data_IF_403900107215
#
_entry.id   IF_403900107215
#
_cell.length_a   1.000
_cell.length_b   1.000
_cell.length_c   1.000
_cell.angle_alpha   90.00
_cell.angle_beta   90.00
_cell.angle_gamma   90.00
#
_symmetry.space_group_name_H-M   'P 1'
#
loop_
_entity.id
_entity.type
_entity.pdbx_description
1 polymer ?
#
# COMPACT_ATOMS: atom_id res chain seq x y z
N UNK A 1 -13.38 -14.68 -31.13
CA UNK A 1 -13.88 -15.99 -30.28
C UNK A 1 -13.49 -15.57 -29.04
N UNK A 2 -12.03 -14.87 -29.47
CA UNK A 2 -11.45 -14.02 -27.72
C UNK A 2 -12.40 -13.17 -27.25
N UNK A 3 -12.07 -12.19 -28.25
CA UNK A 3 -13.29 -10.78 -28.13
C UNK A 3 -14.48 -11.63 -26.96
N UNK A 4 -15.52 -12.40 -28.01
CA UNK A 4 -16.77 -12.97 -27.30
C UNK A 4 -16.70 -13.40 -25.88
N UNK A 5 -15.45 -14.23 -25.65
CA UNK A 5 -15.45 -15.07 -24.45
C UNK A 5 -14.54 -13.54 -23.13
N UNK A 6 -14.60 -12.54 -23.71
CA UNK A 6 -14.01 -10.98 -23.26
C UNK A 6 -15.08 -10.78 -22.90
N UNK A 7 -15.73 -10.75 -23.20
CA UNK A 7 -17.63 -10.27 -22.73
C UNK A 7 -17.84 -10.62 -21.36
N UNK A 8 -17.74 -12.04 -21.41
CA UNK A 8 -18.11 -12.74 -20.10
C UNK A 8 -19.50 -12.89 -19.97
N UNK A 9 -20.21 -12.74 -21.50
CA UNK A 9 -21.64 -13.21 -21.56
C UNK A 9 -22.00 -14.51 -22.02
N UNK A 10 -20.86 -15.14 -22.35
CA UNK A 10 -21.33 -16.79 -22.69
C UNK A 10 -20.28 -17.70 -22.17
N UNK A 11 -20.66 -19.00 -21.40
CA UNK A 11 -20.18 -19.91 -20.49
C UNK A 11 -18.97 -20.81 -21.97
N UNK A 12 -20.35 -20.94 -23.44
CA UNK A 12 -19.03 -21.39 -24.18
C UNK A 12 -19.55 -21.01 -25.49
N UNK A 13 -18.53 -20.99 -26.21
CA UNK A 13 -18.27 -20.36 -27.74
C UNK A 13 -17.68 -21.10 -28.89
N UNK A 14 -18.70 -21.96 -29.58
CA UNK A 14 -17.82 -22.89 -30.51
C UNK A 14 -17.94 -22.25 -32.07
N UNK A 15 -17.35 -22.20 -33.14
CA UNK A 15 -17.10 -21.63 -33.91
C UNK A 15 -16.94 -22.72 -35.27
N UNK A 16 -18.18 -23.20 -35.64
CA UNK A 16 -17.97 -24.10 -37.03
C UNK A 16 -17.71 -23.44 -38.16
N UNK A 17 -16.83 -23.77 -39.86
CA UNK A 17 -16.92 -23.19 -40.87
C UNK A 17 -16.90 -23.80 -41.92
N UNK A 18 -18.02 -24.17 -42.29
CA UNK A 18 -18.29 -25.49 -43.49
C UNK A 18 -19.25 -24.85 -44.57
N UNK A 19 -18.59 -25.01 -46.12
CA UNK A 19 -19.54 -25.12 -47.00
C UNK A 19 -19.30 -23.38 -46.99
N UNK A 20 -18.70 -22.08 -47.07
CA UNK A 20 -18.23 -21.15 -46.55
C UNK A 20 -19.45 -20.08 -45.59
N UNK A 21 -20.23 -20.95 -44.65
CA UNK A 21 -20.65 -20.56 -44.21
C UNK A 21 -20.26 -20.71 -42.81
N UNK A 22 -19.97 -19.85 -41.73
CA UNK A 22 -20.10 -19.60 -40.71
C UNK A 22 -20.87 -19.57 -39.30
N UNK A 23 -20.87 -20.89 -39.24
CA UNK A 23 -21.96 -21.01 -37.54
C UNK A 23 -20.94 -20.63 -36.62
N UNK A 24 -22.06 -19.83 -35.21
CA UNK A 24 -21.40 -19.52 -34.16
C UNK A 24 -22.56 -20.13 -33.21
N UNK A 25 -22.13 -21.33 -32.52
CA UNK A 25 -23.04 -21.58 -31.04
C UNK A 25 -22.45 -21.19 -30.17
N UNK A 26 -23.24 -20.52 -29.20
CA UNK A 26 -23.14 -20.07 -28.11
C UNK A 26 -23.73 -20.71 -26.94
N UNK A 27 -23.11 -20.39 -25.89
CA UNK A 27 -24.30 -20.63 -24.59
C UNK A 27 -23.98 -19.37 -23.67
N UNK A 28 -25.13 -19.60 -23.01
CA UNK A 28 -24.82 -17.89 -22.67
C UNK A 28 -25.06 -18.19 -21.03
N UNK A 29 -24.22 -17.49 -20.18
CA UNK A 29 -24.27 -17.47 -18.65
C UNK A 29 -25.52 -17.28 -17.61
N UNK A 30 -25.90 -17.89 -17.14
CA UNK A 30 -26.73 -17.36 -16.57
C UNK A 30 -26.82 -15.89 -15.41
N UNK A 31 -28.14 -15.49 -15.83
CA UNK A 31 -28.29 -13.81 -15.55
C UNK A 31 -28.53 -14.32 -13.75
N UNK A 32 -27.62 -13.28 -12.81
CA UNK A 32 -27.91 -12.88 -11.99
C UNK A 32 -29.35 -12.11 -11.19
N UNK A 33 -30.44 -12.62 -10.69
CA UNK A 33 -31.52 -12.06 -10.16
C UNK A 33 -31.24 -11.27 -9.36
N UNK A 34 -30.73 -11.95 -8.17
CA UNK A 34 -30.61 -11.21 -6.71
C UNK A 34 -29.28 -12.00 -6.15
N UNK A 35 -28.29 -10.94 -5.72
CA UNK A 35 -27.01 -11.36 -4.65
C UNK A 35 -27.33 -11.27 -3.11
N UNK A 36 -27.04 -12.34 -2.30
CA UNK A 36 -27.81 -11.99 -0.88
C UNK A 36 -26.38 -12.32 0.00
N UNK A 37 -26.06 -11.22 1.32
CA UNK A 37 -25.25 -11.20 1.66
C UNK A 37 -25.84 -11.92 3.25
N UNK A 38 -25.54 -12.56 3.77
CA UNK A 38 -26.02 -13.42 5.07
C UNK A 38 -24.85 -13.19 5.78
N UNK A 39 -24.91 -13.25 6.95
CA UNK A 39 -23.88 -13.30 8.45
C UNK A 39 -23.18 -11.98 9.32
N UNK A 40 -23.63 -11.02 8.30
CA UNK A 40 -23.07 -9.91 8.57
C UNK A 40 -24.21 -8.92 9.19
N UNK A 41 -24.52 -8.52 10.38
CA UNK A 41 -24.98 -7.82 11.15
C UNK A 41 -24.91 -6.45 11.44
N UNK A 42 -23.57 -5.63 11.34
CA UNK A 42 -23.11 -4.60 11.65
C UNK A 42 -22.94 -3.83 10.02
N UNK A 43 -23.71 -2.96 9.88
CA UNK A 43 -23.88 -2.22 8.26
C UNK A 43 -22.41 -1.47 7.86
N UNK A 44 -21.48 -0.93 8.80
CA UNK A 44 -20.28 -0.47 8.58
C UNK A 44 -19.33 -1.50 8.02
N UNK A 45 -19.68 -2.52 8.70
CA UNK A 45 -18.62 -3.77 8.13
C UNK A 45 -19.03 -4.17 7.20
N UNK A 46 -20.68 -4.31 6.66
CA UNK A 46 -21.10 -4.54 5.45
C UNK A 46 -21.09 -3.53 4.21
N UNK A 47 -20.59 -2.30 4.24
CA UNK A 47 -19.55 -1.70 3.37
C UNK A 47 -19.07 -1.67 2.70
N UNK A 48 -17.49 -1.97 3.73
CA UNK A 48 -16.26 -2.16 4.02
C UNK A 48 -15.95 -3.51 2.96
N UNK A 49 -16.63 -4.51 3.19
CA UNK A 49 -16.78 -5.87 2.87
C UNK A 49 -17.58 -5.94 1.34
N UNK A 50 -18.46 -5.28 1.10
CA UNK A 50 -19.05 -5.65 0.08
C UNK A 50 -18.21 -4.20 -1.18
N UNK A 51 -17.86 -3.63 -0.95
CA UNK A 51 -17.26 -2.45 -1.80
C UNK A 51 -16.23 -3.14 -2.95
N UNK A 52 -16.72 -2.83 -4.11
CA UNK A 52 -15.62 -2.92 -4.68
C UNK A 52 -16.03 -4.66 -5.49
N UNK A 53 -16.85 -5.49 -5.51
CA UNK A 53 -17.04 -6.40 -6.05
C UNK A 53 -17.78 -6.45 -6.96
N UNK A 54 -17.55 -7.47 -8.15
CA UNK A 54 -17.63 -7.34 -9.38
C UNK A 54 -18.28 -7.78 -9.87
N UNK A 55 -19.53 -9.06 -9.00
CA UNK A 55 -20.51 -9.37 -9.76
C UNK A 55 -21.99 -8.55 -9.16
N UNK A 56 -23.06 -8.10 -10.00
CA UNK A 56 -24.17 -7.28 -9.59
C UNK A 56 -25.12 -7.83 -9.95
N UNK A 57 -26.37 -7.66 -9.12
CA UNK A 57 -27.61 -8.02 -9.74
C UNK A 57 -27.66 -7.60 -10.88
N UNK A 58 -28.32 -8.40 -12.01
CA UNK A 58 -28.84 -8.17 -13.24
C UNK A 58 -27.42 -7.87 -14.50
N UNK A 59 -26.39 -8.81 -13.53
CA UNK A 59 -25.42 -9.05 -14.65
C UNK A 59 -25.28 -10.40 -15.33
N UNK A 60 -24.54 -11.10 -15.89
CA UNK A 60 -24.02 -12.29 -16.17
C UNK A 60 -23.03 -12.64 -14.97
N UNK A 61 -23.48 -14.03 -15.00
CA UNK A 61 -22.67 -14.84 -14.07
C UNK A 61 -21.43 -15.10 -14.70
N UNK A 62 -20.22 -15.25 -13.94
CA UNK A 62 -18.93 -15.21 -13.96
C UNK A 62 -18.41 -16.19 -13.18
N UNK A 63 -17.91 -17.35 -12.70
CA UNK A 63 -17.37 -18.09 -11.94
C UNK A 63 -15.70 -17.41 -11.45
N UNK A 64 -14.98 -16.94 -12.10
CA UNK A 64 -13.90 -16.35 -11.98
C UNK A 64 -13.99 -15.18 -11.34
N UNK A 65 -15.42 -14.27 -11.29
CA UNK A 65 -15.42 -12.72 -10.94
C UNK A 65 -16.30 -13.30 -8.94
N UNK A 66 -17.12 -14.44 -9.29
CA UNK A 66 -16.94 -14.97 -8.05
C UNK A 66 -15.87 -15.48 -7.50
N UNK A 67 -14.69 -16.06 -7.51
CA UNK A 67 -14.10 -16.64 -6.52
C UNK A 67 -13.32 -15.30 -6.25
N UNK A 68 -12.98 -14.18 -7.19
CA UNK A 68 -11.99 -12.45 -6.97
C UNK A 68 -12.91 -11.99 -5.20
N UNK A 69 -14.94 -12.02 -5.70
CA UNK A 69 -15.50 -11.33 -5.04
C UNK A 69 -15.33 -12.52 -3.42
N UNK A 70 -15.43 -13.78 -3.66
CA UNK A 70 -14.78 -14.37 -2.45
C UNK A 70 -13.44 -14.06 -1.92
N UNK A 71 -12.46 -13.89 -2.48
CA UNK A 71 -11.04 -14.00 -2.28
C UNK A 71 -10.88 -12.56 -1.65
N UNK A 72 -11.47 -11.08 -2.36
CA UNK A 72 -12.00 -9.99 -1.80
C UNK A 72 -12.58 -10.04 -0.38
N UNK A 73 -13.68 -10.54 -0.59
CA UNK A 73 -14.69 -10.44 0.78
C UNK A 73 -13.53 -11.33 2.27
N UNK A 74 -12.87 -12.53 1.84
CA UNK A 74 -11.89 -12.63 2.83
C UNK A 74 -10.73 -11.90 3.47
N UNK A 75 -10.25 -11.41 2.08
CA UNK A 75 -9.26 -10.53 2.96
C UNK A 75 -9.99 -9.33 3.36
N UNK A 76 -10.96 -8.81 3.00
CA UNK A 76 -11.36 -7.50 3.83
C UNK A 76 -11.68 -8.05 5.47
N UNK A 77 -12.36 -9.33 5.46
CA UNK A 77 -12.76 -9.81 6.82
C UNK A 77 -11.28 -9.94 7.56
N UNK A 78 -10.23 -10.27 7.08
CA UNK A 78 -9.09 -10.18 7.42
C UNK A 78 -8.06 -9.00 8.02
N UNK A 79 -8.53 -8.32 7.13
CA UNK A 79 -7.68 -6.69 7.74
C UNK A 79 -9.00 -6.25 8.50
N UNK A 80 -10.16 -6.55 8.73
CA UNK A 80 -11.06 -6.29 10.21
C UNK A 80 -10.90 -7.03 11.11
N UNK A 81 -9.77 -8.03 10.94
CA UNK A 81 -9.42 -9.12 12.15
C UNK A 81 -10.30 -10.25 12.58
N UNK A 82 -10.94 -10.72 11.55
CA UNK A 82 -11.83 -11.60 11.28
C UNK A 82 -11.15 -13.09 10.68
N UNK A 83 -10.08 -13.32 11.40
CA UNK A 83 -8.90 -14.02 10.45
C UNK A 83 -9.29 -15.70 10.14
N UNK A 84 -10.58 -16.11 11.04
CA UNK A 84 -11.19 -17.35 10.62
C UNK A 84 -12.78 -17.55 10.22
N UNK A 85 -12.82 -16.25 9.38
CA UNK A 85 -13.96 -16.61 8.43
C UNK A 85 -14.48 -17.33 7.55
N UNK A 86 -15.03 -18.27 7.41
CA UNK A 86 -15.58 -18.78 6.53
C UNK A 86 -16.97 -18.39 5.39
N UNK A 87 -16.52 -18.62 4.47
CA UNK A 87 -17.36 -17.86 3.15
C UNK A 87 -17.89 -19.29 2.59
N UNK A 88 -19.21 -19.81 2.45
CA UNK A 88 -20.00 -20.55 1.67
C UNK A 88 -20.81 -19.98 0.95
N UNK A 89 -20.72 -20.28 -0.69
CA UNK A 89 -21.47 -19.66 -1.50
C UNK A 89 -22.57 -20.73 -1.91
N UNK A 90 -23.69 -20.38 -2.36
CA UNK A 90 -24.78 -21.15 -2.77
C UNK A 90 -25.07 -20.48 -4.26
N UNK A 91 -25.56 -21.41 -5.04
CA UNK A 91 -26.28 -20.84 -5.89
C UNK A 91 -27.36 -21.56 -6.23
N UNK A 92 -28.34 -20.75 -6.63
CA UNK A 92 -29.65 -21.50 -6.43
C UNK A 92 -30.29 -20.80 -8.09
N UNK A 93 -30.54 -22.32 -8.89
CA UNK A 93 -30.90 -22.19 -10.22
C UNK A 93 -32.52 -21.81 -10.29
N UNK A 94 -32.49 -20.81 -11.05
CA UNK A 94 -34.36 -20.20 -11.42
C UNK A 94 -34.57 -20.71 -12.69
N UNK A 95 -35.50 -20.21 -13.27
CA UNK A 95 -36.56 -20.03 -14.42
C UNK A 95 -35.54 -19.58 -15.32
N UNK A 96 -35.79 -19.75 -16.30
CA UNK A 96 -35.38 -18.73 -17.50
C UNK A 96 -33.87 -18.07 -17.64
N UNK A 97 -32.83 -19.42 -17.70
CA UNK A 97 -31.78 -18.64 -17.21
C UNK A 97 -31.42 -18.02 -16.60
N UNK A 98 -31.59 -17.79 -15.20
CA UNK A 98 -31.78 -17.28 -13.92
C UNK A 98 -30.82 -17.55 -12.67
N UNK A 99 -30.03 -17.11 -11.81
CA UNK A 99 -29.57 -17.71 -10.77
C UNK A 99 -29.53 -16.73 -9.35
N UNK A 100 -29.92 -17.49 -8.31
CA UNK A 100 -29.74 -16.22 -7.11
C UNK A 100 -28.37 -16.30 -6.68
N UNK A 101 -27.64 -15.47 -5.96
CA UNK A 101 -26.41 -16.05 -5.56
C UNK A 101 -26.81 -15.92 -3.85
N UNK A 102 -25.68 -17.03 -3.08
CA UNK A 102 -26.07 -16.31 -1.53
C UNK A 102 -24.84 -16.34 -0.89
N UNK A 103 -24.13 -15.66 -0.71
CA UNK A 103 -22.48 -15.17 0.45
C UNK A 103 -23.53 -15.61 2.09
N UNK A 104 -22.87 -17.07 2.27
CA UNK A 104 -23.09 -17.21 3.96
C UNK A 104 -21.93 -16.97 4.54
N UNK A 105 -21.42 -16.20 5.13
CA UNK A 105 -20.44 -15.90 5.43
C UNK A 105 -19.96 -15.48 7.38
N UNK A 106 -19.93 -16.62 7.72
CA UNK A 106 -19.51 -16.83 9.19
C UNK A 106 -18.71 -15.97 9.43
N UNK A 107 -18.34 -15.17 10.15
CA UNK A 107 -17.30 -13.81 10.42
C UNK A 107 -16.28 -15.02 11.75
N UNK A 108 -16.74 -15.49 12.39
CA UNK A 108 -16.05 -15.67 13.63
C UNK A 108 -15.83 -15.23 14.86
N UNK A 109 -14.67 -14.80 15.91
CA UNK A 109 -14.46 -14.43 16.36
C UNK A 109 -12.95 -13.73 15.68
N UNK A 110 -13.00 -12.70 16.07
CA UNK A 110 -11.76 -12.06 15.97
C UNK A 110 -10.43 -12.39 16.99
N UNK A 111 -9.20 -12.29 16.21
CA UNK A 111 -7.79 -12.86 16.01
C UNK A 111 -7.06 -12.16 16.99
N UNK A 112 -6.90 -11.96 18.22
CA UNK A 112 -6.54 -11.91 19.39
C UNK A 112 -4.91 -12.00 19.61
N UNK A 113 -4.46 -10.67 19.62
CA UNK A 113 -2.83 -10.77 19.60
C UNK A 113 -2.39 -10.99 21.41
N UNK A 114 -2.39 -12.35 21.32
CA UNK A 114 -2.08 -12.47 23.12
C UNK A 114 -0.50 -12.03 23.72
N UNK A 115 0.49 -12.25 22.24
CA UNK A 115 2.06 -11.97 22.83
C UNK A 115 2.28 -11.38 21.04
N UNK A 116 3.74 -10.69 21.51
CA UNK A 116 4.48 -10.00 20.57
C UNK A 116 5.94 -10.28 21.31
N UNK A 117 6.35 -11.07 20.04
CA UNK A 117 8.01 -11.21 20.64
C UNK A 117 8.65 -10.65 19.52
N UNK A 118 10.07 -10.21 19.84
CA UNK A 118 11.49 -10.18 19.18
C UNK A 118 12.27 -11.23 19.13
N UNK A 119 12.61 -11.87 18.10
CA UNK A 119 13.93 -12.72 17.78
C UNK A 119 15.41 -12.39 16.89
N UNK A 120 16.18 -12.82 16.89
CA UNK A 120 17.33 -13.10 16.11
C UNK A 120 18.34 -11.85 16.84
N UNK A 121 19.28 -10.83 15.93
CA UNK A 121 19.96 -9.81 16.41
C UNK A 121 19.52 -8.58 16.67
N UNK A 122 18.48 -8.45 17.37
CA UNK A 122 18.12 -7.52 17.58
C UNK A 122 18.43 -6.53 18.62
N UNK A 123 19.68 -6.27 19.14
CA UNK A 123 20.10 -5.17 20.13
C UNK A 123 19.40 -4.48 20.58
N UNK A 124 18.20 -4.31 20.95
CA UNK A 124 17.05 -3.29 21.36
C UNK A 124 16.05 -4.28 22.35
N UNK A 125 15.94 -4.15 23.43
CA UNK A 125 14.91 -4.78 24.36
C UNK A 125 13.72 -4.60 23.99
N UNK A 126 13.42 -5.43 23.93
CA UNK A 126 11.44 -5.47 23.78
C UNK A 126 10.42 -4.53 24.32
N UNK A 127 10.92 -4.51 25.20
CA UNK A 127 10.15 -3.13 26.06
C UNK A 127 10.17 -1.93 24.63
N UNK A 128 11.54 -1.68 24.06
CA UNK A 128 11.81 -0.62 23.06
C UNK A 128 11.26 -0.26 22.25
N UNK A 129 11.06 -2.25 21.68
CA UNK A 129 10.75 -2.49 20.37
C UNK A 129 9.05 -2.39 20.37
N UNK A 130 8.55 -2.91 21.55
CA UNK A 130 7.11 -2.58 21.65
C UNK A 130 6.75 -1.17 21.45
N UNK A 131 7.09 -0.24 21.82
CA UNK A 131 7.16 1.22 22.05
C UNK A 131 7.02 1.83 20.62
N UNK A 132 8.12 0.98 19.41
CA UNK A 132 7.86 1.54 18.21
C UNK A 132 7.13 1.07 17.27
N UNK A 133 6.33 -0.17 17.65
CA UNK A 133 5.14 -0.72 16.74
C UNK A 133 4.05 0.10 17.00
N UNK A 134 2.81 -0.57 16.07
CA UNK A 134 1.43 0.01 16.52
C UNK A 134 0.51 -0.70 17.40
N UNK A 135 1.25 -2.37 16.60
CA UNK A 135 0.48 -3.55 17.21
C UNK A 135 0.63 -3.72 19.03
N UNK A 136 -0.90 -3.67 19.46
CA UNK A 136 -0.69 -4.00 20.87
C UNK A 136 -0.67 -5.52 21.44
N UNK A 137 -0.74 -5.85 22.50
CA UNK A 137 -1.12 -7.22 23.00
C UNK A 137 -2.58 -7.01 23.70
N UNK A 138 -3.34 -7.96 23.41
CA UNK A 138 -4.88 -7.91 24.34
C UNK A 138 -4.65 -8.01 25.59
N UNK A 139 -5.44 -6.97 26.23
CA UNK A 139 -5.70 -6.21 27.30
C UNK A 139 -7.18 -6.17 27.59
N UNK A 140 -8.07 -6.93 28.34
CA UNK A 140 -9.26 -7.07 28.81
C UNK A 140 -10.23 -5.58 28.82
N UNK A 141 -9.21 -4.75 29.56
CA UNK A 141 -9.85 -3.58 30.11
C UNK A 141 -9.36 -2.42 28.88
N UNK A 142 -8.73 -2.73 27.67
CA UNK A 142 -8.24 -2.10 26.32
C UNK A 142 -9.72 -2.07 25.58
N UNK A 143 -10.60 -1.57 25.72
CA UNK A 143 -11.73 -2.31 24.97
C UNK A 143 -11.81 -1.55 23.19
N UNK A 144 -11.35 -0.46 23.23
CA UNK A 144 -11.63 0.93 22.16
C UNK A 144 -10.83 0.38 21.45
N UNK A 145 -9.58 -0.28 21.45
CA UNK A 145 -8.14 -0.22 20.80
C UNK A 145 -8.54 -1.17 19.36
N UNK A 146 -8.78 -1.52 18.50
CA UNK A 146 -8.40 -2.06 17.01
C UNK A 146 -7.09 -2.62 16.93
N UNK A 147 -6.00 -2.18 17.74
CA UNK A 147 -4.55 -2.87 17.47
C UNK A 147 -4.13 -3.31 17.79
N UNK A 148 -4.47 -4.37 18.53
CA UNK A 148 -4.72 -5.62 19.77
C UNK A 148 -5.91 -6.81 18.98
N UNK A 149 -5.80 -6.61 17.98
CA UNK A 149 -6.43 -8.04 16.91
C UNK A 149 -5.48 -7.53 15.93
N UNK A 150 -5.18 -9.47 15.12
CA UNK A 150 -4.25 -9.10 14.15
C UNK A 150 -4.75 -8.98 13.09
N UNK A 151 -4.17 -8.02 12.09
CA UNK A 151 -4.38 -7.45 10.82
C UNK A 151 -3.07 -7.26 10.14
N UNK A 152 -2.90 -7.76 8.81
CA UNK A 152 -1.75 -7.67 7.91
C UNK A 152 -1.21 -6.25 7.32
N UNK A 153 -2.18 -5.39 6.97
CA UNK A 153 -2.08 -3.67 7.37
C UNK A 153 -0.98 -3.25 8.88
N UNK A 154 -1.05 -3.43 9.95
CA UNK A 154 -0.39 -3.31 10.97
C UNK A 154 0.80 -3.56 10.71
N UNK A 155 0.95 -5.23 10.92
CA UNK A 155 1.88 -5.65 10.45
C UNK A 155 3.04 -5.26 9.68
N UNK A 156 2.78 -5.21 8.44
CA UNK A 156 3.58 -4.46 7.23
C UNK A 156 3.72 -3.16 7.80
N UNK A 157 3.10 -2.29 8.48
CA UNK A 157 3.31 -1.04 9.23
C UNK A 157 4.28 -0.94 10.27
N UNK A 158 4.02 -1.82 11.35
CA UNK A 158 5.03 -2.86 12.15
C UNK A 158 6.44 -2.44 11.65
N UNK A 159 6.60 -3.47 10.48
CA UNK A 159 7.74 -3.46 10.28
C UNK A 159 8.17 -2.82 9.64
N UNK A 160 7.62 -1.75 8.97
CA UNK A 160 8.13 -0.15 8.52
C UNK A 160 8.85 0.55 9.62
N UNK A 161 8.09 0.61 10.63
CA UNK A 161 8.51 1.53 11.95
C UNK A 161 9.48 0.83 12.48
N UNK A 162 9.81 -0.61 12.46
CA UNK A 162 10.87 -1.15 13.11
C UNK A 162 12.03 -1.04 12.19
N UNK A 163 11.89 -1.26 10.74
CA UNK A 163 13.08 -0.81 10.25
C UNK A 163 13.73 0.53 10.09
N UNK A 164 12.72 1.41 10.54
CA UNK A 164 12.43 3.17 10.20
C UNK A 164 13.34 3.12 11.80
N UNK A 165 13.21 2.47 12.74
CA UNK A 165 13.28 2.88 14.04
C UNK A 165 14.96 2.12 14.28
N UNK A 166 15.05 1.20 13.64
CA UNK A 166 17.01 0.78 13.32
C UNK A 166 17.63 2.20 12.43
N UNK A 167 17.36 2.18 11.23
CA UNK A 167 17.58 3.06 10.41
C UNK A 167 18.37 4.73 11.05
N UNK A 168 17.62 4.77 11.93
CA UNK A 168 17.43 5.89 12.81
C UNK A 168 18.76 5.93 13.86
N UNK A 169 19.02 4.48 14.21
CA UNK A 169 20.33 4.33 15.11
C UNK A 169 21.19 3.79 14.74
N UNK A 170 21.16 3.94 13.02
CA UNK A 170 22.22 3.62 12.59
C UNK A 170 22.67 1.95 11.90
N UNK A 171 21.65 1.58 11.94
CA UNK A 171 21.68 0.04 11.93
C UNK A 171 21.19 0.22 10.26
N UNK A 172 22.20 0.39 9.48
CA UNK A 172 21.70 0.97 7.76
C UNK A 172 21.34 -0.88 7.00
N UNK A 173 21.98 -1.76 7.54
CA UNK A 173 21.57 -3.01 6.78
C UNK A 173 20.33 -3.78 7.38
N UNK A 174 20.05 -3.10 8.64
CA UNK A 174 19.04 -4.12 9.52
C UNK A 174 17.49 -4.65 8.40
N UNK A 175 17.79 -5.76 9.03
CA UNK A 175 16.72 -6.32 7.91
C UNK A 175 15.84 -7.55 8.89
N UNK A 176 14.39 -7.24 8.24
CA UNK A 176 13.20 -7.84 9.07
C UNK A 176 12.82 -8.90 8.17
N UNK A 177 13.48 -10.51 8.80
CA UNK A 177 13.47 -11.25 7.88
C UNK A 177 12.39 -12.24 7.92
N UNK A 178 11.22 -11.70 8.98
CA UNK A 178 10.02 -11.93 8.60
C UNK A 178 9.62 -11.81 9.98
N UNK A 179 7.78 -11.78 9.44
CA UNK A 179 6.85 -11.51 10.81
C UNK A 179 5.99 -12.19 10.43
N UNK A 180 5.37 -12.41 11.32
CA UNK A 180 4.77 -13.87 11.27
C UNK A 180 3.57 -13.95 12.75
N UNK A 181 2.43 -14.16 12.75
CA UNK A 181 1.46 -14.42 13.85
C UNK A 181 1.14 -16.12 14.30
N UNK A 182 1.90 -16.30 15.10
CA UNK A 182 1.84 -18.33 15.65
C UNK A 182 0.70 -18.40 16.30
N UNK A 183 -0.30 -19.46 16.22
CA UNK A 183 -1.57 -19.35 16.93
C UNK A 183 -1.15 -20.09 17.72
N UNK A 184 -1.77 -19.58 19.10
CA UNK A 184 -1.60 -20.06 20.33
C UNK A 184 -2.60 -20.78 21.21
N UNK A 185 -3.83 -20.40 20.85
CA UNK A 185 -4.94 -20.84 21.40
C UNK A 185 -6.28 -20.39 19.88
N UNK A 186 -7.97 -21.13 19.59
CA UNK A 186 -8.78 -20.89 18.79
C UNK A 186 -8.42 -19.32 18.11
N UNK A 187 -7.93 -18.48 18.79
CA UNK A 187 -8.36 -17.04 18.94
C UNK A 187 -7.31 -15.89 19.04
N UNK A 188 -6.34 -16.79 19.68
CA UNK A 188 -5.60 -16.27 20.26
C UNK A 188 -4.08 -16.42 19.52
N UNK A 189 -3.16 -15.50 19.22
CA UNK A 189 -1.86 -15.30 18.45
C UNK A 189 -0.72 -14.47 19.37
N UNK A 190 0.28 -15.29 19.13
CA UNK A 190 1.64 -14.61 19.50
C UNK A 190 2.57 -13.65 17.61
N UNK A 191 2.34 -12.63 17.94
CA UNK A 191 3.16 -12.24 17.35
C UNK A 191 4.46 -12.21 17.03
N UNK A 192 5.17 -12.53 16.36
CA UNK A 192 7.06 -12.50 16.25
C UNK A 192 7.63 -12.23 14.95
N UNK A 193 8.81 -11.22 15.20
CA UNK A 193 9.44 -10.27 14.64
C UNK A 193 10.71 -10.81 14.91
N UNK A 194 11.09 -11.05 13.41
CA UNK A 194 12.83 -12.04 12.91
C UNK A 194 13.65 -10.85 12.72
N UNK A 195 14.66 -9.85 13.56
CA UNK A 195 15.03 -9.06 13.04
C UNK A 195 16.52 -9.10 13.20
N UNK A 196 17.35 -8.85 12.17
CA UNK A 196 19.08 -8.87 12.33
C UNK A 196 19.22 -7.43 11.91
N UNK A 197 19.85 -6.64 12.76
CA UNK A 197 20.09 -5.52 13.13
C UNK A 197 21.05 -5.51 12.03
N UNK A 198 22.67 -6.04 11.96
CA UNK A 198 23.67 -5.86 10.93
C UNK A 198 24.14 -5.65 11.83
N UNK A 199 25.42 -4.44 11.41
CA UNK A 199 26.43 -3.16 12.06
C UNK A 199 25.65 -2.22 12.12
N UNK A 200 26.67 -1.13 13.15
CA UNK A 200 26.04 0.17 13.23
C UNK A 200 26.83 0.62 12.05
N UNK A 201 26.48 2.24 11.30
CA UNK A 201 26.84 2.57 10.31
C UNK A 201 27.13 3.66 10.26
N UNK A 202 27.56 4.91 10.20
CA UNK A 202 27.89 6.20 9.92
C UNK A 202 28.08 6.26 8.67
N UNK A 203 27.74 7.81 9.06
CA UNK A 203 28.02 9.06 7.46
C UNK A 203 29.34 9.40 7.48
N UNK A 204 30.01 8.43 6.20
CA UNK A 204 31.26 9.33 5.61
C UNK A 204 31.08 10.33 4.98
N UNK A 205 32.13 10.41 3.80
CA UNK A 205 32.23 11.52 3.10
C UNK A 205 30.52 12.14 2.08
N UNK A 206 30.17 13.45 2.63
CA UNK A 206 29.06 13.77 2.12
C UNK A 206 29.44 14.72 1.20
N UNK A 207 29.01 14.95 -0.22
CA UNK A 207 29.37 15.48 -1.60
C UNK A 207 28.27 16.08 -1.93
N UNK A 208 27.65 16.78 -2.49
CA UNK A 208 26.57 17.08 -3.36
C UNK A 208 27.40 17.94 -4.73
N UNK A 209 27.15 17.71 -5.71
CA UNK A 209 27.67 17.74 -7.20
C UNK A 209 26.25 18.71 -7.74
N UNK A 210 26.40 19.96 -7.98
CA UNK A 210 25.98 21.04 -8.31
C UNK A 210 25.93 21.42 -10.03
N UNK A 211 24.92 21.01 -10.95
CA UNK A 211 24.65 21.80 -12.04
C UNK A 211 25.56 23.13 -11.84
N UNK A 212 25.76 23.11 -13.47
CA UNK A 212 27.27 23.87 -13.76
C UNK A 212 26.64 25.40 -13.52
N UNK A 213 25.60 25.89 -14.07
CA UNK A 213 25.00 27.23 -13.72
C UNK A 213 24.45 27.60 -12.12
N UNK A 214 24.79 26.87 -11.25
CA UNK A 214 24.47 26.57 -9.98
C UNK A 214 25.46 27.39 -8.98
N UNK A 215 25.39 28.55 -8.38
CA UNK A 215 25.97 29.32 -7.81
C UNK A 215 26.63 28.82 -6.19
N UNK A 216 27.42 28.15 -6.30
CA UNK A 216 27.75 27.53 -5.12
C UNK A 216 27.94 27.98 -3.60
N UNK A 217 27.90 29.64 -3.71
CA UNK A 217 28.25 30.33 -2.38
C UNK A 217 26.78 30.26 -1.96
N UNK A 218 25.76 30.07 -2.79
CA UNK A 218 24.25 29.73 -1.89
C UNK A 218 24.38 28.59 -1.31
N UNK A 219 24.93 27.66 -1.59
CA UNK A 219 25.23 26.28 -1.08
C UNK A 219 25.99 26.24 0.18
N UNK A 220 26.67 27.31 0.86
CA UNK A 220 27.99 27.23 1.23
C UNK A 220 27.23 26.56 2.96
N UNK A 221 26.05 27.18 3.30
CA UNK A 221 25.42 26.48 4.55
C UNK A 221 25.21 25.34 4.65
N UNK A 222 24.73 24.60 3.53
CA UNK A 222 24.58 23.26 3.05
C UNK A 222 25.88 22.11 3.58
N UNK A 223 26.67 22.76 2.67
CA UNK A 223 28.58 22.20 2.72
C UNK A 223 28.37 22.27 4.44
N UNK A 224 28.47 23.25 5.19
CA UNK A 224 28.74 23.24 6.42
C UNK A 224 27.81 22.22 7.58
N UNK A 225 26.62 22.04 6.97
CA UNK A 225 26.07 21.10 7.21
C UNK A 225 26.39 19.65 7.47
N UNK A 226 26.66 19.22 6.15
CA UNK A 226 27.47 18.45 5.58
C UNK A 226 28.63 17.53 6.25
N UNK A 227 29.16 18.24 6.13
CA UNK A 227 30.48 18.46 6.74
C UNK A 227 30.68 18.38 8.35
N UNK A 228 29.37 18.68 9.20
CA UNK A 228 29.36 18.31 10.60
C UNK A 228 28.48 17.25 11.08
N UNK A 229 27.69 17.04 9.68
CA UNK A 229 27.01 15.71 9.54
C UNK A 229 27.99 14.33 9.59
N UNK A 230 29.30 14.06 9.29
CA UNK A 230 30.19 13.13 8.89
C UNK A 230 30.85 12.54 10.05
N UNK A 231 31.11 11.61 10.39
CA UNK A 231 31.16 10.80 11.04
C UNK A 231 30.29 10.47 12.34
N UNK A 232 29.06 11.23 12.26
CA UNK A 232 27.70 11.14 12.92
C UNK A 232 27.21 9.48 12.67
N UNK A 233 26.20 8.98 13.45
CA UNK A 233 25.69 8.21 13.06
C UNK A 233 24.52 7.79 12.21
N UNK A 234 24.75 7.19 11.51
CA UNK A 234 23.23 7.05 10.12
C UNK A 234 22.29 6.94 11.16
N UNK A 235 21.31 7.73 10.40
CA UNK A 235 19.98 8.09 10.36
C UNK A 235 19.19 8.43 9.20
N UNK A 236 18.13 7.92 8.82
CA UNK A 236 17.35 8.02 7.33
C UNK A 236 16.94 9.52 7.86
N UNK A 237 16.13 9.40 9.14
CA UNK A 237 15.82 11.03 8.76
C UNK A 237 16.70 12.07 9.17
N UNK A 238 17.75 12.06 8.92
CA UNK A 238 19.01 13.21 9.04
C UNK A 238 19.02 12.93 7.08
N UNK A 239 19.22 11.63 6.74
CA UNK A 239 19.19 12.03 5.10
C UNK A 239 18.00 13.06 4.33
N UNK A 240 16.99 12.36 4.78
CA UNK A 240 15.92 12.75 4.13
C UNK A 240 15.57 14.94 4.35
N UNK A 241 16.63 15.21 5.93
CA UNK A 241 16.83 16.60 6.09
C UNK A 241 17.40 16.95 5.14
N UNK A 242 18.54 16.53 4.70
CA UNK A 242 19.97 17.04 3.95
C UNK A 242 19.03 16.91 2.50
N UNK A 243 18.51 16.09 1.84
CA UNK A 243 17.75 16.08 0.80
C UNK A 243 16.29 17.53 0.78
N UNK A 244 15.82 17.61 1.80
CA UNK A 244 14.57 18.87 1.84
C UNK A 244 15.73 19.51 2.04
N UNK A 245 16.63 20.03 2.23
CA UNK A 245 17.60 21.00 2.54
C UNK A 245 18.23 21.26 1.21
N UNK A 246 18.84 20.09 0.54
CA UNK A 246 19.01 20.57 -0.93
C UNK A 246 17.98 20.89 -2.07
N UNK A 247 16.72 20.39 -1.65
CA UNK A 247 16.12 21.12 -2.67
C UNK A 247 15.15 21.96 -2.40
N UNK A 248 15.46 22.59 -0.86
CA UNK A 248 14.80 24.56 -0.53
C UNK A 248 15.95 25.11 -1.05
N UNK A 249 17.22 24.64 -1.03
CA UNK A 249 18.21 25.73 -1.98
C UNK A 249 18.08 25.99 -3.30
N UNK A 250 17.85 24.84 -3.84
CA UNK A 250 17.68 24.61 -5.56
C UNK A 250 16.42 25.40 -5.85
N UNK A 251 15.35 25.15 -5.22
CA UNK A 251 14.33 26.05 -5.45
C UNK A 251 14.64 28.06 -5.02
N UNK A 252 15.34 27.80 -4.54
CA UNK A 252 15.87 29.69 -4.21
C UNK A 252 16.56 30.10 -4.80
N UNK A 253 17.26 29.31 -6.08
CA UNK A 253 17.75 29.43 -7.08
C UNK A 253 17.11 29.63 -8.27
N UNK A 254 15.61 29.55 -8.40
CA UNK A 254 14.76 29.06 -9.26
C UNK A 254 14.39 28.07 -10.08
N UNK A 255 14.84 27.20 -9.58
CA UNK A 255 14.56 25.96 -10.56
C UNK A 255 13.43 24.88 -9.91
N UNK A 256 12.62 25.04 -10.77
CA UNK A 256 11.49 24.80 -10.65
C UNK A 256 10.87 22.85 -10.12
N UNK A 257 11.52 22.55 -10.58
CA UNK A 257 11.49 20.97 -10.02
C UNK A 257 13.45 20.46 -10.34
N UNK A 258 13.76 19.50 -9.50
CA UNK A 258 14.65 18.83 -9.37
C UNK A 258 14.74 17.72 -9.04
N UNK A 259 15.50 16.37 -9.42
CA UNK A 259 15.34 15.11 -9.29
C UNK A 259 17.17 15.08 -8.10
N UNK A 260 17.08 14.37 -7.56
CA UNK A 260 18.12 14.19 -6.20
C UNK A 260 18.76 12.85 -6.45
N UNK A 261 19.49 12.39 -7.21
CA UNK A 261 20.02 10.98 -6.89
C UNK A 261 21.04 10.72 -6.29
N UNK A 262 20.97 9.80 -5.23
CA UNK A 262 21.53 9.52 -4.12
C UNK A 262 22.97 8.54 -4.10
N UNK A 263 23.85 8.44 -4.68
CA UNK A 263 24.86 7.77 -4.97
C UNK A 263 25.90 7.25 -3.40
N UNK A 264 25.39 5.85 -3.39
CA UNK A 264 26.04 5.08 -2.42
C UNK A 264 27.58 4.57 -2.28
N UNK A 265 28.58 5.08 -1.31
CA UNK A 265 29.36 3.73 -1.59
C UNK A 265 29.71 3.88 -0.43
N UNK A 266 29.50 2.00 0.26
CA UNK A 266 30.14 1.72 1.60
C UNK A 266 31.99 1.56 1.85
N UNK A 267 32.26 2.04 2.38
CA UNK A 267 33.59 1.92 3.01
C UNK A 267 33.80 1.66 4.69
N UNK A 268 34.30 0.31 4.37
CA UNK A 268 34.09 -0.16 6.00
C UNK A 268 32.51 -0.26 6.51
N UNK A 269 32.63 0.75 7.56
CA UNK A 269 31.05 1.00 8.32
C UNK A 269 30.62 2.53 8.22
N UNK A 270 31.69 2.90 7.57
CA UNK A 270 31.45 4.51 6.70
C UNK A 270 30.21 4.55 5.13
N UNK A 271 29.35 4.92 5.47
CA UNK A 271 28.70 5.28 4.05
C UNK A 271 28.97 6.51 3.72
N UNK A 272 29.39 6.38 2.14
CA UNK A 272 30.04 7.97 1.54
C UNK A 272 28.62 7.77 1.04
N UNK A 273 28.58 9.48 0.60
CA UNK A 273 26.73 9.66 0.07
C UNK A 273 27.86 10.71 -0.67
N UNK A 274 27.00 10.86 -2.25
CA UNK A 274 27.22 12.23 -3.16
C UNK A 274 25.47 12.35 -3.69
N UNK A 275 25.27 13.41 -3.42
CA UNK A 275 23.75 13.88 -4.38
C UNK A 275 24.22 14.45 -4.96
N UNK A 276 23.74 14.16 -6.19
CA UNK A 276 23.98 14.53 -7.40
C UNK A 276 22.46 15.46 -7.72
N UNK A 277 22.36 16.74 -8.16
CA UNK A 277 21.54 17.16 -8.42
C UNK A 277 21.03 16.95 -10.24
N UNK A 278 19.66 16.39 -10.71
CA UNK A 278 19.56 16.53 -11.85
C UNK A 278 18.51 17.34 -12.52
N UNK A 279 18.79 18.09 -13.34
CA UNK A 279 17.46 19.21 -14.25
C UNK A 279 16.40 18.48 -14.98
N UNK A 280 15.35 18.24 -14.46
CA UNK A 280 14.76 17.42 -15.91
C UNK A 280 14.83 17.79 -16.50
N UNK A 281 14.93 17.18 -17.95
CA UNK A 281 14.92 17.07 -19.49
C UNK A 281 13.82 18.28 -19.73
N UNK A 282 12.54 17.56 -19.84
CA UNK A 282 11.61 18.34 -20.04
C UNK A 282 10.62 19.08 -19.05
N UNK A 283 10.53 20.17 -18.99
CA UNK A 283 9.19 21.48 -18.18
C UNK A 283 8.37 20.63 -18.94
N UNK A 284 7.63 20.28 -18.03
CA UNK A 284 5.90 20.32 -18.47
C UNK A 284 5.07 21.39 -17.76
N UNK A 285 4.10 21.59 -18.95
CA UNK A 285 3.48 23.34 -18.92
C UNK A 285 1.62 23.08 -18.38
N UNK A 286 1.31 23.50 -17.89
CA UNK A 286 -0.46 23.37 -17.84
C UNK A 286 -0.81 23.51 -18.86
N UNK A 287 -0.96 22.84 -19.85
CA UNK A 287 -2.13 23.43 -21.12
C UNK A 287 -3.03 24.17 -20.85
N UNK A 288 -4.09 23.44 -20.04
CA UNK A 288 -5.11 23.54 -19.75
C UNK A 288 -6.05 23.25 -18.63
N UNK A 289 -6.67 23.90 -17.70
CA UNK A 289 -7.35 23.41 -16.23
C UNK A 289 -8.99 22.81 -17.29
N UNK A 290 -9.49 21.86 -16.89
CA UNK A 290 -10.76 21.69 -17.48
C UNK A 290 -11.30 21.08 -16.11
N UNK A 291 -12.76 21.94 -15.85
CA UNK A 291 -13.14 21.86 -15.03
C UNK A 291 -14.67 21.20 -14.90
N UNK A 292 -14.68 19.70 -14.49
CA UNK A 292 -15.81 19.17 -14.76
C UNK A 292 -16.59 18.99 -13.70
N UNK A 293 -17.83 18.56 -13.88
CA UNK A 293 -19.01 18.47 -13.20
C UNK A 293 -19.45 19.83 -12.24
N UNK A 294 -18.89 20.49 -12.37
CA UNK A 294 -19.47 21.94 -12.01
C UNK A 294 -20.50 22.73 -12.03
N UNK A 295 -21.74 22.70 -11.27
CA UNK A 295 -23.46 22.91 -12.34
C UNK A 295 -23.71 24.11 -11.11
N UNK A 296 -22.51 25.07 -10.48
CA UNK A 296 -23.66 25.90 -9.33
C UNK A 296 -22.25 27.14 -8.78
N UNK A 297 -20.88 26.62 -8.90
CA UNK A 297 -20.48 28.13 -9.04
C UNK A 297 -19.57 28.53 -10.55
N UNK A 298 -19.49 29.34 -10.38
CA UNK A 298 -18.54 30.23 -11.42
C UNK A 298 -17.41 29.66 -11.45
N UNK A 299 -16.92 29.00 -13.11
CA UNK A 299 -15.48 28.86 -12.91
C UNK A 299 -14.79 29.35 -12.53
N UNK A 300 -14.96 30.90 -13.10
CA UNK A 300 -13.55 31.47 -12.26
C UNK A 300 -13.05 31.74 -11.20
N UNK A 301 -14.33 31.39 -9.95
CA UNK A 301 -13.66 31.23 -9.03
C UNK A 301 -13.09 29.90 -8.23
N UNK A 302 -13.06 29.29 -9.05
CA UNK A 302 -12.53 27.98 -8.88
C UNK A 302 -11.08 28.09 -9.60
N UNK A 303 -10.77 28.69 -10.49
CA UNK A 303 -9.53 29.02 -11.27
C UNK A 303 -8.81 29.57 -10.66
N UNK A 304 -9.43 30.54 -9.65
CA UNK A 304 -8.70 31.27 -8.48
C UNK A 304 -8.24 30.76 -7.61
N UNK A 305 -8.53 30.10 -7.39
CA UNK A 305 -8.70 28.35 -6.06
C UNK A 305 -7.15 27.92 -6.60
N UNK A 306 -6.67 27.89 -7.87
CA UNK A 306 -5.47 27.43 -8.15
C UNK A 306 -4.35 27.68 -7.92
N UNK A 307 -3.19 26.82 -7.01
CA UNK A 307 -1.81 28.23 -7.16
C UNK A 307 -0.61 28.16 -8.44
N UNK A 308 -1.24 27.38 -9.31
CA UNK A 308 -0.98 27.50 -10.72
C UNK A 308 -1.37 27.76 -11.90
N UNK A 309 -1.12 28.40 -12.26
CA UNK A 309 -2.39 28.68 -13.71
C UNK A 309 -1.54 28.23 -15.36
N UNK A 310 -2.67 28.54 -15.99
CA UNK A 310 -2.60 27.49 -17.43
C UNK A 310 -1.64 28.60 -18.21
N UNK A 311 -0.13 27.91 -18.35
CA UNK A 311 1.16 28.03 -19.10
C UNK A 311 2.35 28.62 -18.37
N UNK A 312 1.98 28.00 -16.73
CA UNK A 312 2.88 27.72 -15.92
C UNK A 312 3.72 26.09 -15.81
#
# INVERSE_FOLDING_TARGET
>A
LKELYGTGFFKNVEIEFENNILKIQVVENPIIQEIKYEGIKAQKIRDIILKDLKLKSRSSYNEIYLEQDKNKITSSLRSLGYYFSKIDVFINDLNDNKIEIIYDIKMGEKAKIKKISFIGNKIFKDKKLKRTIISEEYKFWKFISGKKFLNENLLQMDNRLLKNFYLNKGYYNVKINSSFAKLINEDEFELIYNIDAGKKFFFGKLNVELPVDYNKQNFEKLFLTLKKTEGESYSINRLEKILEKIEINALNEQYESINIDVIENLQGNNLNLTFQILEPEKKFFIERFNILGNNVTQESVMRNQFELDEGD
#
